data_IF_709385298762
#
_entry.id   IF_709385298762
#
_cell.length_a   1.000
_cell.length_b   1.000
_cell.length_c   1.000
_cell.angle_alpha   90.00
_cell.angle_beta   90.00
_cell.angle_gamma   90.00
#
_symmetry.space_group_name_H-M   'P 1'
#
loop_
_entity.id
_entity.type
_entity.pdbx_description
1 polymer ?
#
# COMPACT_ATOMS: atom_id res chain seq x y z
N UNK A 1 -0.02 -19.22 -12.31
CA UNK A 1 0.51 -18.27 -13.35
C UNK A 1 1.61 -16.60 -13.26
N UNK A 2 0.49 -16.07 -12.07
CA UNK A 2 1.95 -15.01 -11.45
C UNK A 2 2.48 -15.98 -10.21
N UNK A 3 2.02 -16.59 -9.12
CA UNK A 3 2.47 -17.33 -8.54
C UNK A 3 2.92 -18.71 -8.81
N UNK A 4 3.31 -19.13 -10.05
CA UNK A 4 3.96 -20.18 -10.57
C UNK A 4 4.89 -19.59 -11.75
N UNK A 5 5.18 -18.41 -11.41
CA UNK A 5 6.29 -17.62 -12.55
C UNK A 5 7.76 -17.46 -12.11
N UNK A 6 8.59 -16.95 -13.20
CA UNK A 6 9.73 -17.36 -12.28
C UNK A 6 10.22 -15.96 -11.58
N UNK A 7 9.03 -14.79 -11.32
CA UNK A 7 9.39 -14.17 -10.27
C UNK A 7 9.64 -14.62 -8.55
N UNK A 8 10.98 -13.79 -8.16
CA UNK A 8 11.79 -14.50 -6.99
C UNK A 8 10.65 -13.62 -5.42
N UNK A 9 10.06 -12.13 -5.38
CA UNK A 9 9.38 -12.08 -4.81
C UNK A 9 10.24 -11.55 -3.21
N UNK A 10 9.32 -11.26 -2.28
CA UNK A 10 9.99 -11.19 -1.26
C UNK A 10 10.18 -12.85 -0.17
N UNK A 11 11.38 -12.67 0.09
CA UNK A 11 12.14 -13.89 1.35
C UNK A 11 11.86 -13.40 2.61
N UNK A 12 10.52 -13.56 3.52
CA UNK A 12 10.81 -13.44 4.84
C UNK A 12 11.20 -14.22 5.99
N UNK A 13 12.29 -13.76 6.44
CA UNK A 13 13.45 -14.81 7.51
C UNK A 13 12.35 -15.92 8.01
N UNK A 14 11.26 -15.87 8.21
CA UNK A 14 10.99 -17.07 9.17
C UNK A 14 10.13 -17.80 7.91
N UNK A 15 9.78 -17.36 7.24
CA UNK A 15 8.43 -18.00 6.10
C UNK A 15 9.09 -18.87 5.55
N UNK A 16 8.67 -20.17 4.87
CA UNK A 16 9.29 -21.06 3.82
C UNK A 16 8.40 -20.80 2.72
N UNK A 17 7.73 -19.82 2.56
CA UNK A 17 6.85 -19.21 1.58
C UNK A 17 7.56 -17.99 0.87
N UNK A 18 7.50 -18.02 -0.59
CA UNK A 18 8.25 -16.86 -1.13
C UNK A 18 6.34 -16.20 -1.23
N UNK A 19 6.88 -14.73 -0.97
CA UNK A 19 5.64 -13.77 -1.06
C UNK A 19 6.02 -13.00 -2.46
N UNK A 20 5.14 -13.44 -3.37
CA UNK A 20 4.83 -13.15 -4.62
C UNK A 20 4.22 -11.99 -5.08
N UNK A 21 2.69 -12.75 -4.61
CA UNK A 21 1.07 -11.90 -4.66
C UNK A 21 0.77 -12.47 -3.48
N UNK A 22 -0.10 -10.93 -3.24
CA UNK A 22 -1.56 -10.71 -2.18
C UNK A 22 -2.59 -10.37 -3.16
N UNK A 23 -4.02 -10.85 -3.00
CA UNK A 23 -4.99 -10.42 -3.61
C UNK A 23 -6.01 -10.10 -2.22
N UNK A 24 -6.56 -9.22 -2.06
CA UNK A 24 -7.82 -9.27 -1.27
C UNK A 24 -9.12 -8.13 -1.76
N UNK A 25 -10.07 -9.29 -2.18
CA UNK A 25 -10.96 -7.89 -3.55
C UNK A 25 -10.50 -7.95 -4.22
N UNK A 26 -10.34 -6.51 -4.87
CA UNK A 26 -9.83 -6.10 -6.33
C UNK A 26 -8.51 -5.35 -6.06
N UNK A 27 -8.21 -5.14 -4.55
CA UNK A 27 -6.96 -5.06 -4.36
C UNK A 27 -5.88 -5.94 -5.22
N UNK A 28 -5.05 -5.82 -5.56
CA UNK A 28 -4.00 -6.82 -5.54
C UNK A 28 -2.78 -6.19 -5.28
N UNK A 29 -1.44 -6.79 -4.64
CA UNK A 29 -0.05 -6.35 -4.35
C UNK A 29 0.46 -7.50 -4.88
N UNK A 30 1.35 -6.93 -5.04
CA UNK A 30 2.90 -7.81 -5.79
C UNK A 30 4.32 -7.19 -5.32
N UNK A 31 4.87 -8.34 -5.05
CA UNK A 31 6.20 -8.04 -3.93
C UNK A 31 7.55 -8.46 -5.37
N UNK A 32 8.22 -7.65 -5.59
CA UNK A 32 9.44 -7.62 -6.71
C UNK A 32 10.85 -7.72 -5.66
N UNK A 33 11.84 -8.96 -6.36
CA UNK A 33 12.88 -8.71 -5.83
C UNK A 33 13.92 -7.93 -6.60
N UNK A 34 14.98 -7.31 -6.04
CA UNK A 34 16.00 -6.84 -6.96
C UNK A 34 16.62 -7.83 -8.47
N UNK A 35 16.23 -9.09 -8.29
CA UNK A 35 16.46 -10.04 -9.21
C UNK A 35 15.45 -9.74 -10.79
N UNK A 36 13.90 -9.38 -9.86
CA UNK A 36 12.65 -9.69 -11.14
C UNK A 36 12.64 -8.05 -11.85
N UNK A 37 12.19 -8.80 -13.23
CA UNK A 37 12.29 -7.76 -14.31
C UNK A 37 10.81 -7.02 -13.83
N UNK A 38 10.69 -5.75 -13.78
CA UNK A 38 8.90 -5.37 -14.17
C UNK A 38 8.67 -5.51 -15.81
N UNK A 39 9.16 -5.62 -16.47
CA UNK A 39 9.32 -6.29 -18.04
C UNK A 39 8.33 -7.72 -18.07
N UNK A 40 8.83 -9.01 -17.33
CA UNK A 40 8.12 -9.89 -17.14
C UNK A 40 7.08 -10.00 -16.44
N UNK A 41 7.40 -9.20 -15.24
CA UNK A 41 6.22 -8.77 -14.20
C UNK A 41 4.46 -8.30 -15.72
N UNK A 42 5.12 -6.90 -16.36
CA UNK A 42 3.87 -6.63 -17.36
C UNK A 42 3.26 -7.76 -18.28
N UNK A 43 4.17 -8.33 -18.76
CA UNK A 43 3.68 -9.36 -19.77
C UNK A 43 2.50 -9.98 -18.87
N UNK A 44 2.77 -11.09 -17.85
CA UNK A 44 2.11 -11.81 -16.56
C UNK A 44 0.64 -10.79 -16.59
N UNK A 45 0.79 -9.48 -16.09
CA UNK A 45 -0.32 -8.91 -15.87
C UNK A 45 -1.34 -8.58 -17.13
N UNK A 46 -0.73 -8.48 -18.46
CA UNK A 46 -1.12 -8.33 -19.52
C UNK A 46 -1.70 -9.75 -19.91
N UNK A 47 -1.57 -10.28 -20.06
CA UNK A 47 -1.76 -12.03 -20.11
C UNK A 47 -3.33 -12.46 -19.05
N UNK A 48 -3.11 -11.83 -18.08
CA UNK A 48 -4.10 -11.63 -16.95
C UNK A 48 -5.41 -10.88 -17.09
N UNK A 49 -4.93 -9.28 -17.66
CA UNK A 49 -5.84 -8.86 -18.20
C UNK A 49 -7.10 -9.24 -19.20
N UNK A 50 -6.23 -9.46 -20.33
CA UNK A 50 -6.65 -10.06 -21.40
C UNK A 50 -8.16 -11.38 -20.90
N UNK A 51 -8.23 -11.98 -19.77
CA UNK A 51 -8.42 -13.38 -19.34
C UNK A 51 -9.50 -12.93 -18.22
N UNK A 52 -9.22 -12.31 -17.25
CA UNK A 52 -10.13 -11.72 -15.97
C UNK A 52 -10.29 -10.42 -15.88
N UNK A 53 -9.37 -9.13 -16.14
CA UNK A 53 -10.00 -7.87 -16.03
C UNK A 53 -9.16 -6.65 -15.96
N UNK A 54 -9.35 -5.73 -16.45
CA UNK A 54 -8.35 -4.05 -16.13
C UNK A 54 -7.77 -3.71 -15.29
N UNK A 55 -6.76 -3.84 -14.79
CA UNK A 55 -6.07 -2.95 -13.69
C UNK A 55 -5.96 -1.14 -14.15
N UNK A 56 -6.60 -0.83 -13.18
CA UNK A 56 -6.32 0.55 -12.75
C UNK A 56 -5.05 1.50 -12.93
N UNK A 57 -4.52 1.45 -13.76
CA UNK A 57 -3.23 2.18 -13.71
C UNK A 57 -3.06 3.22 -12.78
N UNK A 58 -3.54 4.10 -13.03
CA UNK A 58 -3.88 5.46 -12.16
C UNK A 58 -3.73 5.53 -10.84
N UNK A 59 -4.53 3.88 -9.95
CA UNK A 59 -4.15 3.80 -8.84
C UNK A 59 -3.22 3.28 -8.16
N UNK A 60 -2.47 2.06 -9.10
CA UNK A 60 -1.37 1.78 -9.04
C UNK A 60 -0.17 2.27 -8.57
N UNK A 61 0.19 2.01 -7.28
CA UNK A 61 1.40 2.78 -6.73
C UNK A 61 2.77 1.64 -6.39
N UNK A 62 4.15 2.30 -6.44
CA UNK A 62 4.78 1.26 -6.05
C UNK A 62 6.11 1.83 -4.97
N UNK A 63 5.77 1.09 -4.07
CA UNK A 63 6.82 1.69 -3.16
C UNK A 63 8.44 1.04 -2.69
N UNK A 64 9.36 1.74 -3.20
CA UNK A 64 10.48 1.17 -3.77
C UNK A 64 11.38 0.68 -1.98
N UNK A 65 11.40 -0.60 -1.68
CA UNK A 65 12.14 -0.89 -0.32
C UNK A 65 13.50 -1.70 -0.78
N UNK A 66 13.99 -0.93 0.27
CA UNK A 66 15.59 -1.44 0.01
C UNK A 66 16.27 -0.01 0.52
N UNK A 67 18.09 0.01 0.58
CA UNK A 67 18.89 0.77 0.78
C UNK A 67 18.55 2.20 0.55
N UNK A 68 19.19 2.80 0.97
CA UNK A 68 18.85 4.60 0.25
C UNK A 68 18.97 4.79 -0.65
N UNK A 69 20.34 4.54 -1.22
CA UNK A 69 20.95 4.89 -2.64
C UNK A 69 19.93 4.18 -3.63
N UNK A 70 19.64 2.86 -3.32
CA UNK A 70 18.30 2.25 -4.55
C UNK A 70 17.10 3.11 -4.73
N UNK A 71 16.76 3.44 -3.19
CA UNK A 71 15.25 4.67 -3.46
C UNK A 71 15.56 5.38 -3.83
N UNK A 72 16.30 6.35 -3.71
CA UNK A 72 16.87 7.59 -4.06
C UNK A 72 16.93 7.93 -6.00
N UNK A 73 18.06 6.41 -6.51
CA UNK A 73 18.31 6.25 -7.95
C UNK A 73 17.06 5.72 -8.44
N UNK A 74 16.33 4.68 -7.80
CA UNK A 74 14.87 4.70 -8.58
C UNK A 74 13.65 5.57 -8.52
N UNK A 75 13.93 6.62 -8.00
CA UNK A 75 12.80 7.85 -7.45
C UNK A 75 13.19 9.00 -8.53
N UNK A 76 14.79 8.88 -8.90
CA UNK A 76 15.30 10.07 -9.97
C UNK A 76 15.48 9.77 -11.18
N UNK A 77 15.45 7.88 -11.11
CA UNK A 77 15.90 7.58 -12.66
C UNK A 77 14.71 6.62 -13.47
N UNK A 78 13.45 6.41 -12.06
CA UNK A 78 12.23 5.13 -12.41
C UNK A 78 12.91 4.39 -13.07
N UNK A 79 13.99 3.40 -12.80
CA UNK A 79 14.50 2.28 -13.03
C UNK A 79 14.51 1.13 -12.10
N UNK A 80 14.25 0.21 -11.97
CA UNK A 80 14.76 -0.81 -10.97
C UNK A 80 16.37 -0.76 -11.07
N UNK A 81 17.48 -1.16 -12.18
CA UNK A 81 18.22 -1.33 -13.15
C UNK A 81 18.57 -0.65 -14.03
N UNK A 82 20.08 -0.19 -13.81
CA UNK A 82 20.44 0.48 -15.16
C UNK A 82 20.19 0.29 -16.54
N UNK A 83 20.23 -1.02 -16.97
CA UNK A 83 19.47 -1.60 -18.36
C UNK A 83 17.82 -1.65 -18.62
N UNK A 84 17.47 -1.35 -16.73
CA UNK A 84 16.01 -1.87 -17.14
C UNK A 84 14.99 -0.63 -17.66
N UNK A 85 13.87 -1.12 -18.33
CA UNK A 85 12.56 0.03 -18.67
C UNK A 85 12.50 0.68 -17.80
N UNK A 86 12.42 2.27 -17.83
CA UNK A 86 11.59 2.92 -17.00
C UNK A 86 10.41 2.67 -16.72
N UNK A 87 10.47 2.51 -15.77
CA UNK A 87 8.96 2.82 -14.71
C UNK A 87 7.71 3.67 -15.48
N UNK A 88 6.67 3.13 -16.23
CA UNK A 88 5.69 4.35 -16.71
C UNK A 88 5.20 5.84 -15.74
N UNK A 89 5.28 6.88 -16.77
CA UNK A 89 5.10 7.67 -15.66
C UNK A 89 4.09 7.99 -15.24
N UNK A 90 2.81 6.68 -15.24
CA UNK A 90 1.03 7.40 -14.98
C UNK A 90 1.04 6.22 -13.85
N UNK A 91 2.31 5.68 -13.29
CA UNK A 91 2.39 5.00 -12.17
C UNK A 91 2.90 6.00 -11.28
N UNK A 92 2.66 6.09 -9.79
CA UNK A 92 3.00 7.20 -8.79
C UNK A 92 3.78 6.18 -7.95
N UNK A 93 5.02 6.60 -7.75
CA UNK A 93 6.48 5.74 -7.16
C UNK A 93 6.67 6.72 -5.94
N UNK A 94 6.22 5.85 -4.24
CA UNK A 94 6.06 6.75 -3.71
C UNK A 94 7.65 7.38 -2.64
N UNK A 95 8.09 8.13 -2.78
CA UNK A 95 9.20 8.60 -2.24
C UNK A 95 9.39 8.21 -0.52
N UNK A 96 10.65 8.36 0.17
CA UNK A 96 10.81 8.69 1.20
C UNK A 96 9.95 9.83 2.11
N UNK A 97 9.56 9.65 3.01
CA UNK A 97 8.73 10.85 3.50
C UNK A 97 7.02 10.54 3.30
N UNK A 98 7.15 9.90 2.87
CA UNK A 98 5.39 9.82 1.89
C UNK A 98 5.03 8.29 2.47
N UNK A 99 3.52 8.35 2.02
CA UNK A 99 2.88 7.03 3.15
C UNK A 99 2.00 6.91 1.70
N UNK A 100 1.51 5.64 1.49
CA UNK A 100 0.19 5.12 0.65
C UNK A 100 -0.64 4.28 1.82
N UNK A 101 -1.51 4.32 1.11
CA UNK A 101 -2.67 3.28 2.05
C UNK A 101 -2.92 2.24 1.17
N UNK A 102 -2.64 0.84 1.81
CA UNK A 102 -2.96 -0.33 1.32
C UNK A 102 -3.91 -0.79 2.71
N UNK A 103 -5.05 -1.78 2.47
CA UNK A 103 -5.79 -2.09 3.28
C UNK A 103 -6.20 -1.71 4.35
N UNK A 104 -6.04 0.06 4.09
CA UNK A 104 -6.26 0.74 5.23
C UNK A 104 -5.49 0.63 6.12
N UNK A 105 -4.22 0.32 5.98
CA UNK A 105 -2.97 0.41 6.70
C UNK A 105 -2.47 1.83 6.24
N UNK A 106 -1.36 2.19 6.23
CA UNK A 106 -0.33 3.09 5.57
C UNK A 106 1.09 2.62 5.98
N UNK A 107 1.73 2.42 4.27
CA UNK A 107 3.07 2.17 4.04
C UNK A 107 3.68 3.31 3.60
N UNK A 108 5.31 3.56 4.06
CA UNK A 108 5.84 4.21 3.41
C UNK A 108 7.49 4.35 4.13
N UNK A 109 8.55 4.76 3.29
CA UNK A 109 9.70 4.56 3.96
C UNK A 109 10.06 6.01 4.74
N UNK A 110 10.51 5.91 5.62
CA UNK A 110 10.51 6.94 7.04
C UNK A 110 9.48 8.11 7.20
N UNK A 111 8.02 7.33 7.24
CA UNK A 111 7.27 7.63 7.44
C UNK A 111 7.27 8.54 8.63
N UNK A 112 6.45 9.80 8.91
CA UNK A 112 6.42 10.41 10.36
C UNK A 112 5.22 9.89 10.90
N UNK A 113 4.95 8.94 12.08
CA UNK A 113 3.91 8.41 12.44
C UNK A 113 2.68 9.46 12.50
N UNK A 114 2.88 10.21 13.23
CA UNK A 114 1.93 11.64 13.41
C UNK A 114 0.96 12.21 12.54
N UNK A 115 1.39 12.24 11.05
CA UNK A 115 0.79 13.22 10.14
C UNK A 115 -0.49 11.58 9.80
N UNK A 116 0.16 9.68 9.68
CA UNK A 116 -0.72 9.47 9.81
C UNK A 116 -2.08 9.24 10.34
N UNK A 117 -2.38 9.42 11.74
CA UNK A 117 -3.36 9.29 12.47
C UNK A 117 -4.09 10.29 12.14
N UNK A 118 -3.50 11.65 11.87
CA UNK A 118 -3.86 13.07 12.21
C UNK A 118 -5.56 13.06 11.90
N UNK A 119 -5.77 12.81 10.77
CA UNK A 119 -7.12 13.01 9.89
C UNK A 119 -8.42 11.82 10.84
N UNK A 120 -7.93 10.49 10.87
CA UNK A 120 -8.48 9.45 11.98
C UNK A 120 -8.82 10.31 13.26
N UNK A 121 -7.67 11.07 14.04
CA UNK A 121 -8.67 11.66 15.29
C UNK A 121 -8.97 13.20 14.98
N UNK A 122 -8.79 13.58 13.95
CA UNK A 122 -9.91 14.67 13.69
C UNK A 122 -11.24 14.16 13.87
N UNK A 123 -11.61 13.09 12.47
CA UNK A 123 -12.84 12.43 12.20
C UNK A 123 -13.49 12.14 13.34
N UNK A 124 -12.29 11.07 14.28
CA UNK A 124 -13.33 10.74 15.90
C UNK A 124 -13.61 12.02 16.55
N UNK A 125 -12.71 12.97 16.83
CA UNK A 125 -12.81 14.51 17.22
C UNK A 125 -14.78 14.88 16.95
N UNK A 126 -14.37 15.21 15.19
CA UNK A 126 -15.62 15.67 14.77
C UNK A 126 -17.13 14.90 14.98
N UNK A 127 -16.66 13.67 15.16
CA UNK A 127 -17.95 12.44 15.29
C UNK A 127 -18.43 12.50 16.63
N UNK A 128 -17.15 12.82 17.57
CA UNK A 128 -17.74 13.00 19.22
C UNK A 128 -18.04 14.04 19.11
N UNK A 129 -18.24 15.15 18.37
CA UNK A 129 -18.60 16.36 18.63
C UNK A 129 -19.89 16.45 17.92
N UNK A 130 -20.37 15.87 17.32
CA UNK A 130 -21.79 15.79 16.40
C UNK A 130 -22.50 15.22 17.46
N UNK A 131 -22.32 14.25 18.31
CA UNK A 131 -22.78 13.33 19.46
C UNK A 131 -22.85 13.94 20.55
N UNK A 132 -21.90 15.06 20.78
CA UNK A 132 -22.52 15.49 22.20
C UNK A 132 -23.19 16.36 21.93
N UNK A 133 -23.73 17.26 20.62
CA UNK A 133 -24.74 18.31 20.55
C UNK A 133 -26.51 17.36 21.16
N UNK A 134 -26.72 15.74 20.78
CA UNK A 134 -27.34 15.22 21.39
C UNK A 134 -27.56 15.25 23.00
N UNK A 135 -26.56 15.83 23.38
CA UNK A 135 -27.13 15.72 25.18
C UNK A 135 -26.91 14.32 25.86
N UNK A 136 -26.08 13.37 25.35
CA UNK A 136 -26.43 12.03 25.78
C UNK A 136 -26.13 11.61 27.24
N UNK A 137 -26.79 10.69 28.00
CA UNK A 137 -26.76 10.40 29.47
C UNK A 137 -25.41 9.43 29.02
N UNK A 138 -24.83 9.35 30.43
CA UNK A 138 -23.32 8.70 30.86
C UNK A 138 -23.58 7.33 30.25
N UNK A 139 -24.34 6.57 30.26
CA UNK A 139 -24.27 5.21 29.37
C UNK A 139 -24.50 5.33 28.08
N UNK A 140 -25.36 6.16 27.28
CA UNK A 140 -25.21 6.95 26.14
C UNK A 140 -23.63 7.41 25.61
N UNK A 141 -23.04 7.76 26.54
CA UNK A 141 -21.44 8.29 26.34
C UNK A 141 -20.28 7.24 26.19
N UNK A 142 -21.05 6.04 27.21
CA UNK A 142 -20.32 4.69 27.20
C UNK A 142 -20.39 4.03 25.92
N UNK A 143 -21.69 4.03 25.18
CA UNK A 143 -21.85 3.45 23.98
C UNK A 143 -20.97 3.82 23.14
N UNK A 144 -21.32 5.11 22.63
CA UNK A 144 -21.02 6.23 22.08
C UNK A 144 -19.32 6.02 21.69
N UNK A 145 -18.80 6.01 22.91
CA UNK A 145 -17.23 5.72 23.21
C UNK A 145 -16.97 4.63 22.33
N UNK A 146 -17.74 3.27 22.86
CA UNK A 146 -17.21 2.32 22.52
C UNK A 146 -17.59 2.15 20.89
N UNK A 147 -18.48 2.33 20.30
CA UNK A 147 -19.00 2.69 19.09
C UNK A 147 -17.52 3.69 17.58
N UNK A 148 -17.86 4.67 18.19
CA UNK A 148 -17.14 5.74 17.70
C UNK A 148 -15.43 5.87 17.80
N UNK A 149 -15.04 5.35 19.31
CA UNK A 149 -13.22 5.09 19.31
C UNK A 149 -13.22 3.89 19.01
N UNK A 150 -14.05 2.78 19.86
CA UNK A 150 -13.68 1.41 19.51
C UNK A 150 -13.81 0.95 18.29
N UNK A 151 -14.61 1.60 17.35
CA UNK A 151 -14.94 1.00 16.34
C UNK A 151 -13.65 0.86 15.06
N UNK A 152 -12.74 1.88 15.51
CA UNK A 152 -11.47 2.50 14.87
C UNK A 152 -10.33 1.61 15.37
N UNK A 153 -10.20 0.97 16.18
CA UNK A 153 -8.95 -0.31 16.82
C UNK A 153 -9.37 -1.51 15.79
#
# INVERSE_FOLDING_TARGET
>A
MIRDSDLKGFKIKEDIECLIVKIFADDMTIYLSEEDNLKDLQLLLNDWCATSGKFNTPKTKIVPVGDKEFRDRLNATRKMADLAMPIPDNIEITPDGEAMQLLGAFIGNQIMNLSIWAPMIEQIASNLKKWSKGHPTIDGRCLIIGMVVGGHT
#
